data_IF_575195231021
#
_entry.id   IF_575195231021
#
_cell.length_a   1.000
_cell.length_b   1.000
_cell.length_c   1.000
_cell.angle_alpha   90.00
_cell.angle_beta   90.00
_cell.angle_gamma   90.00
#
_symmetry.space_group_name_H-M   'P 1'
#
loop_
_entity.id
_entity.type
_entity.pdbx_description
1 polymer ?
#
# COMPACT_ATOMS: atom_id res chain seq x y z
N UNK A 1 -6.13 -2.55 17.65
CA UNK A 1 -5.75 -2.13 16.67
C UNK A 1 -4.76 -2.44 16.34
N UNK A 2 -4.26 -3.07 15.44
CA UNK A 2 -2.56 -3.36 15.09
C UNK A 2 -1.94 -1.78 14.55
N UNK A 3 -0.73 -1.47 14.98
CA UNK A 3 -0.12 -0.71 14.96
C UNK A 3 0.34 -0.60 13.50
N UNK A 4 0.15 0.78 12.56
CA UNK A 4 0.63 0.80 11.27
C UNK A 4 1.53 0.20 10.83
N UNK A 5 2.52 0.10 11.62
CA UNK A 5 4.03 -0.70 11.69
C UNK A 5 4.01 -2.50 11.41
N UNK A 6 2.78 -3.11 12.45
CA UNK A 6 2.28 -4.35 12.22
C UNK A 6 0.95 -4.74 10.96
N UNK A 7 0.85 -3.91 11.02
CA UNK A 7 0.41 -3.55 9.36
C UNK A 7 1.00 -3.90 8.30
N UNK A 8 2.10 -3.13 7.87
CA UNK A 8 3.52 -3.21 7.28
C UNK A 8 3.74 -4.40 7.28
N UNK A 9 4.44 -4.69 7.94
CA UNK A 9 4.90 -6.61 7.99
C UNK A 9 3.89 -7.01 7.68
N UNK A 10 2.86 -7.05 7.72
CA UNK A 10 2.08 -8.15 7.83
C UNK A 10 1.61 -7.88 6.13
N UNK A 11 1.31 -6.91 5.32
CA UNK A 11 1.76 -6.71 4.36
C UNK A 11 2.62 -6.72 3.43
N UNK A 12 4.25 -6.79 4.25
CA UNK A 12 5.04 -7.39 3.14
C UNK A 12 5.37 -9.03 3.59
N UNK A 13 4.63 -9.11 4.17
CA UNK A 13 4.77 -11.06 4.38
C UNK A 13 3.84 -11.38 3.23
N UNK A 14 2.58 -10.84 3.44
CA UNK A 14 1.60 -11.33 2.24
C UNK A 14 2.10 -11.65 0.66
N UNK A 15 2.99 -10.01 0.26
CA UNK A 15 3.42 -9.78 -0.69
C UNK A 15 4.67 -10.92 -0.87
N UNK A 16 5.59 -11.04 -0.32
CA UNK A 16 6.71 -12.25 0.11
C UNK A 16 5.88 -13.68 -0.13
N UNK A 17 4.72 -14.09 0.61
CA UNK A 17 4.40 -14.95 -0.30
C UNK A 17 3.67 -15.13 -1.44
N UNK A 18 3.25 -14.11 -2.46
CA UNK A 18 2.32 -14.28 -3.24
C UNK A 18 3.33 -14.40 -4.59
N UNK A 19 4.26 -13.38 -4.61
CA UNK A 19 5.59 -13.63 -5.26
C UNK A 19 6.22 -14.98 -5.39
N UNK A 20 6.58 -15.55 -4.17
CA UNK A 20 7.50 -16.36 -4.35
C UNK A 20 6.26 -17.91 -4.83
N UNK A 21 5.25 -17.85 -4.09
CA UNK A 21 3.97 -18.75 -4.78
C UNK A 21 3.77 -18.58 -6.35
N UNK A 22 3.48 -17.71 -6.67
CA UNK A 22 3.67 -17.51 -8.29
C UNK A 22 4.92 -17.74 -9.10
N UNK A 23 6.13 -17.66 -8.50
CA UNK A 23 7.38 -17.66 -9.45
C UNK A 23 7.41 -19.79 -9.22
N UNK A 24 7.04 -20.39 -8.17
CA UNK A 24 7.21 -21.77 -7.70
C UNK A 24 5.81 -22.68 -8.51
N UNK A 25 4.60 -21.83 -8.58
CA UNK A 25 3.58 -22.39 -9.54
C UNK A 25 3.88 -22.41 -10.71
N UNK A 26 5.00 -21.65 -11.52
CA UNK A 26 5.67 -21.80 -12.41
C UNK A 26 6.84 -22.74 -12.93
N UNK A 27 7.21 -23.29 -11.82
CA UNK A 27 8.24 -24.56 -12.04
C UNK A 27 8.37 -25.78 -11.23
N UNK A 28 7.09 -26.33 -11.29
CA UNK A 28 6.87 -27.76 -10.64
C UNK A 28 8.06 -28.90 -11.70
N UNK A 29 8.81 -29.24 -10.98
CA UNK A 29 9.30 -30.19 -10.56
C UNK A 29 9.23 -30.91 -9.23
N UNK A 30 8.11 -32.36 -9.35
CA UNK A 30 7.92 -33.37 -7.92
C UNK A 30 9.20 -33.47 -7.92
N UNK A 31 10.12 -33.28 -7.00
CA UNK A 31 11.24 -33.52 -6.55
C UNK A 31 10.94 -34.49 -4.56
N UNK A 32 11.71 -35.38 -4.25
CA UNK A 32 10.83 -36.05 -3.57
C UNK A 32 11.43 -36.03 -2.21
N UNK A 33 12.03 -34.76 -2.12
CA UNK A 33 12.18 -34.03 -0.74
C UNK A 33 11.09 -33.58 0.12
N UNK A 34 11.06 -34.81 1.41
CA UNK A 34 9.68 -35.21 2.15
C UNK A 34 9.83 -34.12 3.64
N UNK A 35 10.69 -33.50 3.82
CA UNK A 35 10.77 -32.19 4.86
C UNK A 35 10.40 -31.07 4.56
N UNK A 36 9.93 -30.42 3.40
CA UNK A 36 9.47 -28.83 3.13
C UNK A 36 7.78 -29.41 2.57
N UNK A 37 6.82 -28.84 3.36
CA UNK A 37 5.68 -28.75 2.76
C UNK A 37 5.15 -28.17 1.28
N UNK A 38 4.39 -28.69 0.27
CA UNK A 38 4.26 -28.37 -0.65
C UNK A 38 4.04 -26.67 -1.07
N UNK A 39 5.12 -25.97 -2.20
CA UNK A 39 4.55 -24.70 -1.90
C UNK A 39 3.30 -23.68 -2.25
N UNK A 40 2.58 -24.72 -2.34
CA UNK A 40 0.99 -24.30 -2.55
C UNK A 40 0.65 -24.41 -1.49
N UNK A 41 0.74 -25.53 -0.56
CA UNK A 41 0.52 -25.62 0.93
C UNK A 41 1.00 -24.48 1.79
N UNK A 42 2.10 -24.41 1.50
CA UNK A 42 3.51 -23.48 2.79
C UNK A 42 2.35 -21.77 2.17
N UNK A 43 2.36 -21.50 0.96
CA UNK A 43 1.47 -20.57 0.50
C UNK A 43 0.27 -20.15 0.91
N UNK A 44 -0.49 -20.84 1.10
CA UNK A 44 -2.23 -21.00 1.35
C UNK A 44 -2.32 -20.89 3.21
N UNK A 45 -1.32 -21.63 3.65
CA UNK A 45 -1.01 -21.26 4.96
C UNK A 45 -0.54 -19.77 5.37
N UNK A 46 0.62 -19.41 5.00
CA UNK A 46 0.89 -18.56 4.88
C UNK A 46 -0.27 -17.15 4.87
N UNK A 47 -0.84 -16.97 3.60
CA UNK A 47 -1.94 -16.49 3.34
C UNK A 47 -2.67 -16.76 4.98
N UNK A 48 -3.37 -18.06 5.26
CA UNK A 48 -4.21 -17.82 6.26
C UNK A 48 -3.49 -17.22 7.51
N UNK A 49 -2.28 -17.44 7.87
CA UNK A 49 -1.65 -16.78 8.88
C UNK A 49 -1.58 -15.39 8.94
N UNK A 50 -1.25 -14.76 7.69
CA UNK A 50 -1.83 -13.33 7.22
C UNK A 50 -3.22 -12.76 7.93
N UNK A 51 -4.04 -13.64 7.14
CA UNK A 51 -5.66 -13.11 7.59
C UNK A 51 -5.68 -13.42 8.75
N UNK A 52 -5.20 -13.84 9.49
CA UNK A 52 -5.59 -14.06 11.28
C UNK A 52 -4.57 -13.18 11.97
N UNK A 53 -4.00 -12.27 11.32
CA UNK A 53 -2.84 -11.51 11.92
C UNK A 53 -1.72 -11.77 12.37
N UNK A 54 -1.00 -13.35 12.35
CA UNK A 54 -0.34 -14.17 13.18
C UNK A 54 1.17 -13.86 11.95
N UNK A 55 1.79 -12.70 12.31
CA UNK A 55 2.83 -12.07 11.45
C UNK A 55 3.91 -13.41 11.73
N UNK A 56 4.12 -13.94 12.85
CA UNK A 56 5.63 -14.88 13.02
C UNK A 56 5.12 -16.09 11.94
N UNK A 57 4.03 -17.06 12.16
CA UNK A 57 3.34 -17.46 11.40
C UNK A 57 3.66 -17.63 9.80
N UNK A 58 3.45 -16.52 9.57
CA UNK A 58 3.05 -15.92 8.26
C UNK A 58 5.24 -15.47 7.54
N UNK A 59 5.84 -15.14 8.60
CA UNK A 59 6.74 -15.01 8.14
C UNK A 59 7.98 -16.40 7.90
N UNK A 60 7.17 -17.35 9.07
CA UNK A 60 7.72 -18.94 8.65
C UNK A 60 7.51 -19.56 7.46
N UNK A 61 6.13 -19.34 6.80
CA UNK A 61 5.75 -19.47 5.83
C UNK A 61 6.23 -18.92 4.54
N UNK A 62 6.94 -17.20 4.90
CA UNK A 62 8.25 -17.00 4.10
C UNK A 62 9.01 -17.60 3.66
N UNK A 63 9.57 -18.08 4.93
CA UNK A 63 11.10 -18.91 4.76
C UNK A 63 11.08 -20.04 4.38
N UNK A 64 10.08 -20.96 4.59
CA UNK A 64 9.84 -22.21 3.86
C UNK A 64 9.60 -21.72 2.44
N UNK A 65 9.20 -20.96 1.72
CA UNK A 65 8.91 -20.34 0.55
C UNK A 65 10.24 -19.98 -0.19
N UNK A 66 10.92 -19.48 0.48
CA UNK A 66 12.38 -19.13 0.01
C UNK A 66 13.47 -20.23 -0.01
N UNK A 67 12.93 -21.33 0.75
CA UNK A 67 13.88 -22.20 0.68
C UNK A 67 13.53 -23.22 -0.30
N UNK A 68 12.42 -23.39 -1.34
CA UNK A 68 11.77 -24.05 -2.00
C UNK A 68 12.20 -23.22 -3.57
N UNK A 69 12.70 -21.66 -2.90
CA UNK A 69 12.95 -20.50 -4.27
C UNK A 69 14.44 -20.68 -4.35
N UNK A 70 15.28 -21.67 -3.72
CA UNK A 70 16.51 -21.24 -3.35
C UNK A 70 17.19 -22.29 -4.85
N UNK A 71 16.57 -23.41 -5.07
CA UNK A 71 16.84 -24.11 -5.78
C UNK A 71 16.92 -23.95 -7.07
N UNK A 72 16.21 -22.49 -7.43
CA UNK A 72 16.28 -22.23 -8.69
C UNK A 72 17.13 -21.19 -8.45
N UNK A 73 17.57 -20.38 -7.82
CA UNK A 73 18.68 -19.26 -7.58
C UNK A 73 19.26 -18.94 -8.89
N UNK A 74 19.60 -19.59 -9.62
CA UNK A 74 20.22 -19.16 -11.33
C UNK A 74 19.37 -18.92 -12.20
N UNK A 75 18.04 -19.58 -12.06
CA UNK A 75 17.11 -19.03 -13.02
C UNK A 75 16.80 -17.53 -13.06
N UNK A 76 16.67 -17.25 -14.78
CA UNK A 76 16.85 -15.97 -15.36
C UNK A 76 15.79 -15.01 -14.76
N UNK A 77 14.43 -16.02 -14.02
CA UNK A 77 12.99 -15.02 -13.81
C UNK A 77 12.70 -15.29 -12.54
N UNK A 78 14.19 -15.72 -11.47
CA UNK A 78 14.23 -16.17 -9.67
C UNK A 78 13.85 -14.88 -9.92
N UNK A 79 12.30 -14.38 -8.84
CA UNK A 79 12.79 -13.20 -7.82
C UNK A 79 13.85 -12.80 -7.52
N UNK A 80 14.88 -12.25 -7.60
CA UNK A 80 15.89 -11.14 -7.27
C UNK A 80 15.18 -10.00 -5.68
N UNK A 81 15.46 -9.79 -5.42
CA UNK A 81 15.59 -8.60 -4.55
C UNK A 81 15.31 -7.00 -4.98
N UNK A 82 13.91 -6.64 -5.18
CA UNK A 82 13.69 -5.52 -5.53
C UNK A 82 14.25 -4.23 -4.74
N UNK A 83 14.62 -3.15 -5.82
CA UNK A 83 14.98 -1.84 -4.90
C UNK A 83 14.12 -1.35 -4.03
N UNK A 84 14.82 -0.47 -3.16
CA UNK A 84 14.05 -0.31 -1.80
C UNK A 84 12.76 0.61 -2.19
N UNK A 85 12.98 1.10 -3.10
CA UNK A 85 11.84 1.72 -3.45
C UNK A 85 10.25 1.15 -4.42
N UNK A 86 10.55 0.03 -5.43
CA UNK A 86 9.99 -0.97 -5.71
C UNK A 86 9.50 -1.74 -4.45
N UNK A 87 9.84 -2.19 -3.89
CA UNK A 87 9.71 -3.18 -2.77
C UNK A 87 8.31 -2.32 -1.69
N UNK A 88 8.73 -1.10 -1.20
CA UNK A 88 7.79 -0.29 -0.83
C UNK A 88 6.58 -0.18 -1.34
N UNK A 89 6.86 0.30 -3.00
CA UNK A 89 5.31 0.74 -3.78
C UNK A 89 4.34 -0.80 -3.46
N UNK A 90 5.29 -1.75 -3.86
CA UNK A 90 4.82 -3.10 -3.71
C UNK A 90 4.01 -3.79 -2.67
N UNK A 91 4.62 -3.10 -1.66
CA UNK A 91 4.08 -3.32 0.18
C UNK A 91 3.19 -2.79 0.74
N UNK A 92 2.93 -1.31 -0.14
CA UNK A 92 2.43 -0.27 0.07
C UNK A 92 0.72 -1.23 -0.73
N UNK A 93 0.97 -1.70 -1.68
CA UNK A 93 -0.80 -1.76 -2.38
C UNK A 93 -1.07 -3.34 -1.36
N UNK A 94 -0.86 -3.88 -1.15
CA UNK A 94 -1.18 -5.17 0.07
C UNK A 94 -1.13 -4.37 1.39
N UNK A 95 -0.71 -3.26 2.09
CA UNK A 95 -1.17 -2.72 3.24
C UNK A 95 -2.41 -1.83 2.49
N UNK A 96 -2.11 -1.71 1.89
CA UNK A 96 -3.55 -0.55 1.48
C UNK A 96 -5.27 -1.36 1.34
N UNK A 97 -5.43 -2.80 0.51
CA UNK A 97 -6.21 -3.56 0.60
C UNK A 97 -6.39 -4.20 1.71
N UNK A 98 -5.64 -4.66 3.05
CA UNK A 98 -5.73 -4.98 4.08
C UNK A 98 -6.06 -3.48 4.95
N UNK A 99 -6.30 -2.54 5.05
CA UNK A 99 -7.12 -1.62 5.74
C UNK A 99 -8.23 -1.70 5.20
N UNK A 100 -8.17 -1.90 4.42
CA UNK A 100 -9.76 -1.63 3.23
C UNK A 100 -10.49 -2.70 4.15
N UNK A 101 -9.97 -3.94 3.70
CA UNK A 101 -10.59 -4.95 4.46
C UNK A 101 -10.67 -4.89 5.86
N UNK A 102 -10.82 -4.51 7.10
CA UNK A 102 -10.30 -3.72 7.75
C UNK A 102 -11.61 -2.73 8.13
N UNK A 103 -11.32 -1.85 7.15
CA UNK A 103 -12.44 -1.07 7.38
C UNK A 103 -13.38 -0.95 6.55
N UNK A 104 -13.80 -1.57 5.99
CA UNK A 104 -14.77 -1.77 5.12
C UNK A 104 -15.79 -0.52 4.90
N UNK A 105 -16.08 0.64 3.90
CA UNK A 105 -16.51 1.33 3.91
C UNK A 105 -18.10 1.53 4.67
N UNK A 106 -18.30 1.99 5.27
CA UNK A 106 -20.03 2.32 6.10
C UNK A 106 -20.21 2.20 4.78
N UNK A 107 -21.24 2.73 4.04
CA UNK A 107 -22.13 3.05 3.06
C UNK A 107 -22.44 4.56 3.10
N UNK A 108 -22.50 5.31 4.38
CA UNK A 108 -22.32 6.67 4.57
C UNK A 108 -20.84 7.35 4.58
N UNK A 109 -19.70 6.26 4.77
CA UNK A 109 -18.63 6.92 4.63
C UNK A 109 -18.61 7.61 3.02
N UNK A 110 -18.72 7.34 1.93
CA UNK A 110 -18.90 6.95 0.79
C UNK A 110 -19.46 8.48 0.25
N UNK A 111 -20.60 8.91 0.36
CA UNK A 111 -20.43 10.50 0.28
C UNK A 111 -19.61 11.66 0.49
N UNK A 112 -19.23 11.12 1.83
CA UNK A 112 -17.99 11.94 2.39
C UNK A 112 -16.54 12.05 2.25
N UNK A 113 -16.08 10.90 1.92
CA UNK A 113 -15.29 10.58 0.98
C UNK A 113 -14.88 10.93 -0.31
N UNK A 114 -15.88 10.65 -1.34
CA UNK A 114 -16.17 11.60 -2.38
C UNK A 114 -15.77 13.00 -2.29
N UNK A 115 -16.76 13.32 -1.69
CA UNK A 115 -16.68 15.12 -1.62
C UNK A 115 -15.13 15.40 -1.11
N UNK A 116 -14.38 14.80 0.13
CA UNK A 116 -13.09 14.87 -0.22
C UNK A 116 -11.98 14.78 -0.69
N UNK A 117 -12.48 13.85 -1.46
CA UNK A 117 -11.58 13.57 -2.72
C UNK A 117 -12.02 14.25 -4.18
N UNK A 118 -13.03 14.76 -4.20
CA UNK A 118 -12.95 16.10 -5.26
C UNK A 118 -12.70 17.05 -4.67
N UNK A 119 -12.70 17.68 -3.61
CA UNK A 119 -12.05 18.61 -2.99
C UNK A 119 -10.35 18.96 -3.33
N UNK A 120 -9.56 17.62 -2.69
CA UNK A 120 -8.48 17.51 -2.04
C UNK A 120 -7.79 17.89 -3.92
N UNK A 121 -8.40 17.23 -5.09
CA UNK A 121 -8.05 17.27 -6.35
C UNK A 121 -8.63 18.68 -7.33
N UNK A 122 -9.65 19.27 -6.74
CA UNK A 122 -10.05 20.94 -6.99
C UNK A 122 -8.34 22.05 -6.41
N UNK A 123 -8.39 21.58 -5.14
CA UNK A 123 -7.41 22.79 -4.62
C UNK A 123 -5.94 22.54 -4.72
N UNK A 124 -5.94 21.21 -5.32
CA UNK A 124 -4.55 20.77 -5.94
C UNK A 124 -3.93 21.06 -7.73
N UNK A 125 -5.14 20.83 -8.49
CA UNK A 125 -5.59 21.80 -9.42
C UNK A 125 -5.33 23.53 -9.61
N UNK A 126 -5.77 23.83 -8.57
CA UNK A 126 -6.59 25.50 -8.24
C UNK A 126 -5.13 25.89 -7.95
N UNK A 127 -4.28 25.43 -7.25
CA UNK A 127 -2.74 25.72 -6.90
C UNK A 127 -1.59 25.46 -7.87
N UNK A 128 -2.11 24.85 -8.98
CA UNK A 128 -1.14 24.57 -9.92
C UNK A 128 -0.89 25.07 -11.03
N UNK A 129 -2.29 25.52 -10.95
CA UNK A 129 -3.00 26.83 -12.09
C UNK A 129 -2.74 28.40 -11.72
N UNK A 130 -2.28 28.42 -10.52
CA UNK A 130 -1.99 29.65 -9.63
C UNK A 130 -0.97 30.32 -10.90
N UNK A 131 -0.58 31.43 -11.39
CA UNK A 131 0.39 32.00 -11.75
C UNK A 131 1.40 32.37 -11.06
N UNK A 132 1.20 32.66 -9.43
CA UNK A 132 1.97 32.94 -8.34
C UNK A 132 2.53 31.83 -7.76
N UNK A 133 2.10 30.79 -7.46
CA UNK A 133 2.38 29.76 -7.23
C UNK A 133 4.14 29.30 -7.18
N UNK A 134 4.86 29.08 -6.53
CA UNK A 134 5.99 28.79 -6.21
C UNK A 134 6.39 27.23 -6.60
N UNK A 135 7.31 26.49 -7.17
CA UNK A 135 7.27 25.00 -7.30
C UNK A 135 7.54 24.51 -5.31
N UNK A 136 7.79 25.34 -4.44
CA UNK A 136 7.37 24.59 -3.38
C UNK A 136 5.71 24.62 -2.97
N UNK A 137 5.19 25.37 -2.91
CA UNK A 137 3.81 25.32 -3.38
C UNK A 137 3.00 24.45 -4.17
N UNK A 138 3.44 24.28 -5.13
CA UNK A 138 3.17 22.80 -6.17
C UNK A 138 3.66 21.60 -5.52
N UNK A 139 4.81 21.56 -5.24
CA UNK A 139 5.54 20.38 -4.08
C UNK A 139 4.28 19.52 -2.75
N UNK A 140 4.03 20.92 -2.04
CA UNK A 140 3.34 21.18 -0.71
C UNK A 140 1.88 20.83 -0.99
N UNK A 141 1.20 21.25 -2.20
CA UNK A 141 -0.03 20.42 -2.50
C UNK A 141 -0.21 19.48 -3.17
N UNK A 142 0.67 18.67 -3.96
CA UNK A 142 1.01 17.32 -3.93
C UNK A 142 0.98 16.54 -3.17
N UNK A 143 1.68 17.21 -2.72
CA UNK A 143 2.12 15.83 -1.08
C UNK A 143 0.77 16.05 0.24
N UNK A 144 -0.17 16.93 0.14
CA UNK A 144 -1.39 17.30 1.03
C UNK A 144 -2.31 16.14 0.33
N UNK A 145 -2.93 16.69 -1.05
CA UNK A 145 -3.50 15.86 -1.94
C UNK A 145 -3.20 14.54 -2.09
N UNK A 146 -2.06 13.95 -1.81
CA UNK A 146 -1.80 12.63 -1.84
C UNK A 146 -1.70 11.70 -0.53
N UNK A 147 -1.61 12.72 0.43
CA UNK A 147 -1.97 12.17 2.22
C UNK A 147 -3.51 12.50 2.54
N UNK A 148 -4.13 13.47 1.41
CA UNK A 148 -5.54 13.26 2.54
C UNK A 148 -6.45 12.47 1.58
N UNK A 149 -5.68 12.09 0.26
CA UNK A 149 -6.78 10.99 -0.55
C UNK A 149 -6.40 9.41 -0.06
N UNK A 150 -5.29 9.46 0.00
CA UNK A 150 -4.60 8.12 1.26
C UNK A 150 -5.13 7.71 2.38
N UNK A 151 -5.16 9.02 3.30
CA UNK A 151 -6.32 8.77 4.64
C UNK A 151 -8.10 8.95 3.88
N UNK A 152 -8.39 9.49 3.16
CA UNK A 152 -9.56 8.42 2.49
C UNK A 152 -9.48 7.17 2.48
N UNK A 153 -8.74 6.61 1.14
CA UNK A 153 -8.66 5.04 1.28
C UNK A 153 -8.49 4.03 2.20
N UNK A 154 -8.05 4.44 3.22
CA UNK A 154 -7.69 4.14 4.64
C UNK A 154 -8.95 4.52 5.57
N UNK A 155 -9.78 4.99 5.11
CA UNK A 155 -11.20 5.31 5.78
C UNK A 155 -10.95 6.15 6.94
N UNK A 156 -10.07 6.59 7.23
CA UNK A 156 -9.47 7.77 8.21
C UNK A 156 -9.77 9.31 7.95
N UNK A 157 -11.65 9.53 7.36
CA UNK A 157 -11.72 10.91 7.29
C UNK A 157 -11.66 12.13 8.09
N UNK A 158 -10.69 11.39 9.33
CA UNK A 158 -10.53 13.15 10.61
C UNK A 158 -9.28 13.40 10.14
N UNK A 159 -8.41 12.52 9.58
CA UNK A 159 -7.05 13.08 8.96
C UNK A 159 -7.16 13.33 7.55
N UNK A 160 -8.43 13.17 6.79
CA UNK A 160 -8.20 13.61 5.51
C UNK A 160 -8.77 14.65 5.47
N UNK A 161 -9.58 15.03 6.44
CA UNK A 161 -10.49 16.44 6.67
C UNK A 161 -9.19 17.57 7.19
N UNK A 162 -8.15 17.14 7.80
CA UNK A 162 -7.15 17.53 8.59
C UNK A 162 -6.11 18.11 7.34
N UNK A 163 -5.78 17.40 6.53
CA UNK A 163 -4.87 17.48 5.28
C UNK A 163 -5.68 18.27 4.22
N UNK A 164 -7.41 18.43 4.23
CA UNK A 164 -7.74 19.44 3.12
C UNK A 164 -7.76 20.42 3.93
N UNK A 165 -8.12 20.76 5.07
CA UNK A 165 -7.88 22.37 5.68
C UNK A 165 -6.38 22.85 5.24
N UNK A 166 -5.26 21.74 5.37
CA UNK A 166 -4.35 22.45 5.56
C UNK A 166 -3.91 22.99 4.04
N UNK A 167 -4.58 21.89 2.78
CA UNK A 167 -4.49 22.28 1.49
C UNK A 167 -5.22 23.42 1.22
N UNK A 168 -6.56 23.54 1.81
CA UNK A 168 -6.89 25.41 1.73
C UNK A 168 -6.29 26.00 2.10
N UNK A 169 -5.74 25.70 3.46
CA UNK A 169 -4.48 27.45 4.36
C UNK A 169 -3.34 27.75 2.96
N UNK A 170 -2.95 26.51 2.00
CA UNK A 170 -2.38 26.49 1.00
C UNK A 170 -2.78 27.30 -0.04
N UNK A 171 -3.90 27.34 -0.40
CA UNK A 171 -4.43 27.78 -1.43
C UNK A 171 -4.91 29.27 -1.11
N UNK A 172 -5.18 29.61 -0.09
CA UNK A 172 -5.30 30.91 0.30
C UNK A 172 -4.01 31.61 0.20
N UNK A 173 -2.89 31.13 0.71
CA UNK A 173 -1.89 31.69 1.08
C UNK A 173 -1.37 31.77 -0.81
N UNK A 174 -1.60 31.32 -1.71
CA UNK A 174 -1.38 31.35 -3.21
C UNK A 174 -2.35 32.60 -3.81
N UNK A 175 -1.58 33.88 -4.24
CA UNK A 175 -2.64 34.83 -4.40
C UNK A 175 -3.04 34.85 -6.05
N UNK A 176 -4.41 34.92 -5.31
CA UNK A 176 -5.77 34.44 -6.88
C UNK A 176 -6.61 34.89 -6.25
N UNK A 177 -6.98 36.28 -6.33
CA UNK A 177 -8.57 37.08 -6.38
C UNK A 177 -9.13 37.83 -4.96
N UNK A 178 -8.46 38.36 -4.47
CA UNK A 178 -9.43 39.89 -3.62
C UNK A 178 -9.52 40.80 -4.72
N UNK A 179 -10.53 40.66 -5.50
CA UNK A 179 -11.28 42.10 -5.92
C UNK A 179 -10.66 42.86 -7.47
N UNK A 180 -11.40 42.50 -8.64
CA UNK A 180 -12.02 43.13 -9.52
C UNK A 180 -12.99 42.43 -10.24
#
# INVERSE_FOLDING_TARGET
>A
MADAYYTWRLAEAAQQIDLLAGFLATRHAPGPDHHLAEPAECARDGRAAVAAGRLGEALDRVDDLREHAARWAEHPHHPGEPGAAEHDARVWDYAKDMLRAEHAPARAYLPAARDILARLRFLQREIHTCPHADAQAGADAHYLAGRGAMAVEIGHLGAARKELRRLRALAEKCPGADGA
#
